data_IF_636011116906
#
_entry.id   IF_636011116906
#
_cell.length_a   1.000
_cell.length_b   1.000
_cell.length_c   1.000
_cell.angle_alpha   90.00
_cell.angle_beta   90.00
_cell.angle_gamma   90.00
#
_symmetry.space_group_name_H-M   'P 1'
#
loop_
_entity.id
_entity.type
_entity.pdbx_description
1 polymer ?
#
# COMPACT_ATOMS: atom_id res chain seq x y z
N UNK A 1 21.79 8.93 24.93
CA UNK A 1 20.50 7.73 24.44
C UNK A 1 20.74 7.69 23.51
N UNK A 2 20.73 6.95 21.90
CA UNK A 2 20.61 6.47 20.83
C UNK A 2 19.66 7.51 20.22
N UNK A 3 19.92 8.04 18.81
CA UNK A 3 19.06 8.51 18.44
C UNK A 3 17.81 7.76 17.67
N UNK A 4 16.23 7.83 18.57
CA UNK A 4 15.75 6.70 17.67
C UNK A 4 14.64 7.25 17.53
N UNK A 5 13.61 6.82 16.23
CA UNK A 5 13.00 6.89 15.87
C UNK A 5 11.34 6.50 16.57
N UNK A 6 10.37 6.64 16.37
CA UNK A 6 8.92 6.56 17.42
C UNK A 6 7.78 6.44 15.90
N UNK A 7 7.68 4.61 16.26
CA UNK A 7 6.64 4.53 15.33
C UNK A 7 4.81 4.16 15.67
N UNK A 8 4.31 5.18 15.76
CA UNK A 8 2.61 5.05 16.37
C UNK A 8 2.22 4.06 15.30
N UNK A 9 1.95 2.85 15.89
CA UNK A 9 1.09 2.02 14.70
C UNK A 9 0.34 0.60 15.54
N UNK A 10 0.00 -0.08 14.41
CA UNK A 10 -0.87 -1.40 15.42
C UNK A 10 -0.45 -2.80 14.20
N UNK A 11 -0.13 -3.65 15.20
CA UNK A 11 0.29 -4.83 14.47
C UNK A 11 -0.85 -5.68 13.04
N UNK A 12 -2.41 -5.25 13.68
CA UNK A 12 -3.28 -5.41 12.67
C UNK A 12 -3.30 -4.58 11.31
N UNK A 13 -2.38 -3.11 11.58
CA UNK A 13 -2.22 -2.44 10.40
C UNK A 13 -1.57 -2.96 9.18
N UNK A 14 -2.12 -2.79 7.91
CA UNK A 14 -1.04 -3.07 7.03
C UNK A 14 -0.09 -1.83 6.78
N UNK A 15 -0.50 -0.91 6.87
CA UNK A 15 0.14 0.33 6.60
C UNK A 15 1.16 0.52 7.56
N UNK A 16 1.07 -0.04 8.77
CA UNK A 16 2.02 -0.13 10.31
C UNK A 16 2.97 -1.19 9.86
N UNK A 17 2.50 -2.22 9.29
CA UNK A 17 3.62 -3.79 8.88
C UNK A 17 4.45 -3.40 7.84
N UNK A 18 3.55 -2.26 6.95
CA UNK A 18 4.92 -1.60 5.68
C UNK A 18 6.03 -0.93 6.66
N UNK A 19 5.95 -0.09 7.09
CA UNK A 19 6.68 1.67 7.83
C UNK A 19 7.81 0.18 8.82
N UNK A 20 7.16 -0.45 9.46
CA UNK A 20 7.83 -1.41 10.82
C UNK A 20 8.89 -2.31 9.68
N UNK A 21 8.42 -3.19 8.87
CA UNK A 21 9.43 -3.88 7.83
C UNK A 21 10.46 -2.94 7.04
N UNK A 22 10.01 -2.17 6.84
CA UNK A 22 10.96 -0.68 6.20
C UNK A 22 12.04 -0.65 7.22
N UNK A 23 12.11 0.36 8.30
CA UNK A 23 12.48 0.58 9.89
C UNK A 23 13.52 -0.59 10.13
N UNK A 24 13.12 -1.80 10.18
CA UNK A 24 13.76 -2.92 10.21
C UNK A 24 14.90 -3.07 9.37
N UNK A 25 14.06 -3.42 7.70
CA UNK A 25 15.55 -3.77 7.02
C UNK A 25 16.22 -2.32 6.74
N UNK A 26 15.92 -1.38 7.26
CA UNK A 26 17.22 -0.24 6.94
C UNK A 26 17.28 -0.43 8.15
N UNK A 27 17.62 -0.69 9.38
CA UNK A 27 19.01 -1.00 10.14
C UNK A 27 18.50 -0.05 11.06
N UNK A 28 17.53 0.89 11.29
CA UNK A 28 16.78 2.26 11.94
C UNK A 28 16.22 1.39 13.44
N UNK A 29 16.84 2.33 14.37
CA UNK A 29 17.13 2.34 16.19
C UNK A 29 15.25 2.95 16.14
N UNK A 30 14.13 1.45 16.52
CA UNK A 30 13.19 2.71 16.38
C UNK A 30 12.18 2.39 18.25
N UNK A 31 11.38 3.32 18.53
CA UNK A 31 10.59 2.43 19.89
C UNK A 31 9.26 2.41 18.85
N UNK A 32 8.32 1.08 19.26
CA UNK A 32 6.84 0.96 18.56
C UNK A 32 6.02 1.48 19.95
N UNK A 33 5.40 2.26 19.68
CA UNK A 33 3.91 2.78 20.02
C UNK A 33 2.76 2.30 19.56
N UNK A 34 2.07 1.55 20.92
CA UNK A 34 0.77 1.54 20.01
C UNK A 34 -0.63 2.80 19.71
N UNK A 35 -1.06 2.63 18.89
CA UNK A 35 -2.00 3.85 18.25
C UNK A 35 -3.19 3.25 19.52
N UNK A 36 -3.22 3.83 20.39
CA UNK A 36 -4.90 3.61 21.37
C UNK A 36 -4.84 4.83 21.11
N UNK A 37 -6.76 4.95 21.37
CA UNK A 37 -7.23 5.92 21.87
C UNK A 37 -6.41 7.22 22.33
N UNK A 38 -6.04 6.94 23.68
CA UNK A 38 -5.22 7.86 24.14
C UNK A 38 -4.20 8.29 23.05
N UNK A 39 -3.52 7.57 22.37
CA UNK A 39 -2.15 8.26 21.30
C UNK A 39 -2.78 8.94 20.40
N UNK A 40 -4.10 8.76 19.73
CA UNK A 40 -4.59 9.25 18.81
C UNK A 40 -4.72 10.42 19.10
N UNK A 41 -5.65 11.25 20.38
CA UNK A 41 -5.97 12.15 21.04
C UNK A 41 -4.88 12.61 21.58
N UNK A 42 -3.95 12.46 22.17
CA UNK A 42 -2.90 13.10 22.63
C UNK A 42 -1.56 13.37 21.75
N UNK A 43 -1.70 12.49 20.75
CA UNK A 43 -0.53 12.60 19.67
C UNK A 43 -1.03 12.86 18.16
N UNK A 44 -1.20 11.60 17.73
CA UNK A 44 -1.65 11.79 16.27
C UNK A 44 -2.42 12.47 15.68
N UNK A 45 -3.78 12.61 16.24
CA UNK A 45 -4.47 14.05 15.70
C UNK A 45 -3.69 15.25 16.03
N UNK A 46 -3.29 15.97 17.26
CA UNK A 46 -2.53 16.85 17.45
C UNK A 46 -1.35 17.49 16.30
N UNK A 47 -0.59 16.18 16.37
CA UNK A 47 0.46 16.40 15.36
C UNK A 47 0.58 16.28 13.81
N UNK A 48 -0.56 15.76 13.13
CA UNK A 48 -0.94 15.13 12.27
C UNK A 48 -1.70 16.13 11.24
N UNK A 49 -2.96 16.16 12.34
CA UNK A 49 -4.52 17.17 12.26
C UNK A 49 -5.30 15.87 10.76
N UNK A 50 -4.76 14.85 11.44
CA UNK A 50 -5.41 13.48 10.40
C UNK A 50 -5.90 12.26 11.49
N UNK A 51 -6.20 11.42 11.43
CA UNK A 51 -6.47 10.28 11.93
C UNK A 51 -6.24 8.89 11.03
N UNK A 52 -4.64 8.86 10.76
CA UNK A 52 -4.35 8.25 10.03
C UNK A 52 -3.45 7.21 11.07
N UNK A 53 -3.25 5.62 10.55
CA UNK A 53 -1.62 5.16 11.45
C UNK A 53 -1.50 4.35 9.92
N UNK A 54 0.09 4.24 9.99
CA UNK A 54 1.27 4.67 11.13
C UNK A 54 1.34 5.78 10.69
N UNK A 55 2.13 6.66 11.51
CA UNK A 55 2.91 8.17 12.14
C UNK A 55 4.22 7.86 12.87
N UNK A 56 5.25 8.51 11.99
CA UNK A 56 6.84 8.11 12.54
C UNK A 56 7.23 9.48 13.22
N UNK A 57 7.15 9.18 14.29
CA UNK A 57 8.28 10.87 15.07
C UNK A 57 10.06 10.86 14.62
N UNK A 58 10.65 11.88 13.83
CA UNK A 58 11.86 11.44 14.20
C UNK A 58 12.75 11.64 15.22
N UNK A 59 13.45 11.51 14.89
CA UNK A 59 14.68 12.13 16.53
C UNK A 59 14.92 13.30 16.80
N UNK A 60 14.63 13.97 15.54
CA UNK A 60 14.15 15.57 15.41
C UNK A 60 13.21 16.05 15.99
N UNK A 61 11.85 15.38 16.39
CA UNK A 61 10.89 15.94 16.46
C UNK A 61 9.39 15.82 15.53
N UNK A 62 10.30 15.94 14.22
CA UNK A 62 9.22 15.97 13.16
C UNK A 62 8.00 14.35 13.42
N UNK A 63 6.60 15.04 12.69
CA UNK A 63 6.35 14.08 12.80
C UNK A 63 5.76 13.66 11.17
N UNK A 64 5.74 12.91 10.65
CA UNK A 64 5.58 12.31 9.12
C UNK A 64 4.21 11.00 9.60
N UNK A 65 3.51 11.57 8.23
CA UNK A 65 3.00 11.05 7.95
C UNK A 65 2.28 10.29 7.00
N UNK A 66 1.56 8.85 6.29
CA UNK A 66 1.51 8.37 5.15
C UNK A 66 2.65 7.29 4.84
N UNK A 67 2.95 6.53 5.01
CA UNK A 67 3.84 5.01 4.44
C UNK A 67 4.76 5.44 3.43
N UNK A 68 4.23 5.91 2.12
CA UNK A 68 4.88 6.28 1.06
C UNK A 68 5.71 7.47 1.45
N UNK A 69 5.34 8.86 2.15
CA UNK A 69 5.72 9.65 2.36
C UNK A 69 7.11 9.17 3.49
N UNK A 70 6.63 8.84 4.85
CA UNK A 70 7.90 8.54 5.55
C UNK A 70 8.45 7.45 5.00
N UNK A 71 8.02 6.80 4.03
CA UNK A 71 9.72 5.96 3.91
C UNK A 71 10.62 6.93 2.95
N UNK A 72 9.72 7.52 1.94
CA UNK A 72 11.01 8.15 1.18
C UNK A 72 11.70 9.18 1.87
N UNK A 73 10.94 9.95 2.85
CA UNK A 73 11.71 11.19 4.04
C UNK A 73 12.82 10.28 4.21
N UNK A 74 12.53 9.03 5.08
CA UNK A 74 13.53 8.90 5.76
C UNK A 74 14.56 7.95 5.45
N UNK A 75 13.94 7.40 3.69
CA UNK A 75 15.58 7.31 3.04
C UNK A 75 16.26 8.05 2.43
N UNK A 76 15.91 9.54 2.27
CA UNK A 76 16.87 10.61 2.00
C UNK A 76 17.42 11.30 2.81
N UNK A 77 17.12 10.42 4.04
CA UNK A 77 17.95 11.06 5.23
C UNK A 77 19.64 9.92 5.37
N UNK A 78 19.09 8.63 5.23
CA UNK A 78 19.85 7.88 5.26
C UNK A 78 20.54 6.98 3.74
N UNK A 79 21.12 7.30 2.76
CA UNK A 79 20.77 7.02 1.14
C UNK A 79 21.85 5.98 1.47
N UNK A 80 22.49 5.43 2.55
CA UNK A 80 23.06 4.06 2.24
C UNK A 80 21.76 2.56 2.26
N UNK A 81 22.14 1.85 1.43
CA UNK A 81 20.82 0.81 1.06
C UNK A 81 19.46 1.14 1.00
N UNK A 82 19.61 2.56 0.14
CA UNK A 82 18.18 2.63 -0.34
C UNK A 82 17.09 1.81 -0.64
N UNK A 83 15.58 1.99 -0.32
CA UNK A 83 14.96 1.26 -0.63
C UNK A 83 14.18 1.66 -1.94
N UNK A 84 15.31 2.72 -2.64
CA UNK A 84 14.50 3.52 -3.71
C UNK A 84 15.24 2.86 -5.11
N UNK A 85 15.05 2.14 -5.80
CA UNK A 85 16.21 1.97 -7.33
C UNK A 85 16.65 3.20 -7.47
N UNK A 86 17.82 3.47 -7.44
CA UNK A 86 18.26 3.95 -8.67
C UNK A 86 18.37 4.69 -10.04
N UNK A 87 17.92 3.18 -10.61
CA UNK A 87 17.62 3.37 -12.14
C UNK A 87 16.79 3.12 -12.94
N UNK A 88 16.18 3.97 -14.16
CA UNK A 88 14.81 4.65 -14.27
C UNK A 88 14.07 2.66 -14.50
N UNK A 89 14.35 1.93 -15.14
CA UNK A 89 13.26 0.87 -15.44
C UNK A 89 12.98 0.30 -13.83
N UNK A 90 13.76 -0.38 -12.86
CA UNK A 90 14.08 -0.19 -12.10
C UNK A 90 12.88 0.23 -11.00
N UNK A 91 13.35 1.59 -11.10
CA UNK A 91 12.52 2.32 -10.50
C UNK A 91 11.36 2.95 -10.53
N UNK A 92 10.84 3.11 -11.51
CA UNK A 92 9.18 2.62 -12.21
C UNK A 92 8.76 1.66 -12.04
N UNK A 93 8.72 0.57 -12.06
CA UNK A 93 8.77 -1.04 -12.17
C UNK A 93 8.35 -1.03 -10.65
N UNK A 94 8.98 -0.62 -9.68
CA UNK A 94 8.90 -0.94 -7.89
C UNK A 94 7.90 0.00 -7.78
N UNK A 95 7.75 1.17 -8.29
CA UNK A 95 6.79 1.81 -7.67
C UNK A 95 5.44 2.17 -8.15
N UNK A 96 5.56 1.57 -9.46
CA UNK A 96 4.20 0.73 -9.98
C UNK A 96 3.36 -0.22 -8.86
N UNK A 97 4.41 -1.17 -8.79
CA UNK A 97 3.99 -2.29 -7.83
C UNK A 97 3.57 -2.16 -6.30
N UNK A 98 4.36 -0.84 -6.11
CA UNK A 98 4.07 -0.21 -4.55
C UNK A 98 2.50 0.60 -4.94
N UNK A 99 2.21 1.18 -5.65
CA UNK A 99 0.95 1.43 -6.33
C UNK A 99 -0.20 0.42 -6.01
N UNK A 100 0.16 -0.72 -6.39
CA UNK A 100 -0.64 -1.93 -7.00
C UNK A 100 -0.45 -2.41 -5.29
N UNK A 101 0.17 -2.53 -4.66
CA UNK A 101 0.36 -3.18 -3.20
C UNK A 101 -0.85 -2.71 -2.49
N UNK A 102 -0.28 -0.97 -2.45
CA UNK A 102 -1.13 -0.17 -1.42
C UNK A 102 -2.67 -0.30 -1.69
N UNK A 103 -3.11 -0.09 -3.16
CA UNK A 103 -4.38 0.57 -3.49
C UNK A 103 -5.06 -0.18 -4.14
N UNK A 104 -4.68 -1.39 -4.69
CA UNK A 104 -5.19 -2.44 -5.53
C UNK A 104 -5.16 -4.03 -4.38
N UNK A 105 -4.31 -4.30 -3.90
CA UNK A 105 -4.09 -5.55 -3.00
C UNK A 105 -5.18 -5.66 -1.66
N UNK A 106 -5.54 -4.26 -1.50
CA UNK A 106 -6.42 -4.08 -0.32
C UNK A 106 -8.03 -4.81 -0.66
N UNK A 107 -7.71 -5.08 -1.56
CA UNK A 107 -8.85 -6.23 -2.43
C UNK A 107 -8.98 -7.24 -1.64
N UNK A 108 -8.31 -8.58 -1.63
CA UNK A 108 -7.60 -9.49 -1.36
C UNK A 108 -7.89 -9.62 0.45
N UNK A 109 -7.16 -8.25 0.83
CA UNK A 109 -6.76 -7.95 1.75
C UNK A 109 -8.14 -7.80 2.95
N UNK A 110 -8.94 -7.16 2.19
CA UNK A 110 -9.96 -7.01 3.16
C UNK A 110 -10.87 -8.10 2.94
N UNK A 111 -10.91 -8.59 1.82
CA UNK A 111 -12.37 -9.73 1.49
C UNK A 111 -12.07 -10.73 2.73
N UNK A 112 -10.70 -11.68 2.29
CA UNK A 112 -10.02 -12.67 3.50
C UNK A 112 -10.05 -12.45 5.10
N UNK A 113 -10.10 -11.29 5.34
CA UNK A 113 -10.09 -10.61 6.29
C UNK A 113 -11.70 -11.05 6.88
N UNK A 114 -12.84 -9.99 6.36
CA UNK A 114 -13.97 -9.79 6.95
C UNK A 114 -14.64 -11.28 6.60
N UNK A 115 -14.47 -11.78 5.61
CA UNK A 115 -15.97 -12.54 4.81
C UNK A 115 -15.55 -14.46 4.93
N UNK A 116 -14.66 -14.55 6.22
CA UNK A 116 -14.31 -15.94 6.98
C UNK A 116 -14.62 -16.10 8.08
N UNK A 117 -16.25 -15.49 8.49
CA UNK A 117 -15.95 -15.26 10.13
C UNK A 117 -15.53 -16.08 11.74
N UNK A 118 -16.11 -17.69 10.78
CA UNK A 118 -15.27 -18.42 11.37
C UNK A 118 -14.30 -18.87 11.80
N UNK A 119 -13.15 -18.48 10.68
CA UNK A 119 -11.99 -18.97 11.25
C UNK A 119 -11.10 -17.64 11.61
N UNK A 120 -11.56 -16.04 11.21
CA UNK A 120 -10.70 -15.13 11.44
C UNK A 120 -11.64 -14.38 12.26
N UNK A 121 -12.82 -14.15 12.87
CA UNK A 121 -13.19 -13.09 13.74
C UNK A 121 -12.87 -13.46 15.18
N UNK A 122 -12.56 -14.63 15.47
CA UNK A 122 -12.30 -14.50 17.37
C UNK A 122 -11.15 -13.90 17.06
N UNK A 123 -10.00 -14.40 16.30
CA UNK A 123 -8.83 -13.23 16.24
C UNK A 123 -8.71 -11.91 15.78
N UNK A 124 -9.51 -11.39 15.08
CA UNK A 124 -9.75 -10.39 14.83
C UNK A 124 -10.12 -9.11 15.64
N UNK A 125 -11.43 -9.67 16.61
CA UNK A 125 -11.91 -8.73 17.29
C UNK A 125 -10.52 -8.70 18.69
N UNK A 126 -9.96 -9.87 18.89
CA UNK A 126 -9.08 -9.62 20.46
C UNK A 126 -8.04 -9.03 19.76
N UNK A 127 -7.42 -8.85 18.57
CA UNK A 127 -6.43 -8.01 17.53
C UNK A 127 -6.80 -6.56 17.77
N UNK A 128 -8.30 -6.23 17.35
CA UNK A 128 -8.90 -4.67 17.49
C UNK A 128 -8.75 -4.41 19.55
N UNK A 129 -8.96 -5.46 20.33
CA UNK A 129 -9.76 -5.15 22.02
C UNK A 129 -7.66 -4.90 22.04
N UNK A 130 -6.76 -5.65 21.62
CA UNK A 130 -5.44 -5.32 22.36
C UNK A 130 -5.01 -4.11 21.24
N UNK A 131 -5.36 -3.38 20.42
CA UNK A 131 -5.19 -2.32 19.51
C UNK A 131 -5.90 -0.92 20.57
N UNK A 132 -7.03 -0.84 20.94
CA UNK A 132 -7.96 0.13 21.48
C UNK A 132 -7.21 0.53 22.77
N UNK A 133 -7.42 -1.14 23.54
CA UNK A 133 -7.53 -0.78 24.98
C UNK A 133 -6.59 -1.94 25.21
N UNK A 134 -5.15 -1.82 24.92
CA UNK A 134 -4.14 -2.66 25.22
C UNK A 134 -3.92 -3.07 26.87
N UNK A 135 -4.15 -1.97 27.46
CA UNK A 135 -4.12 -1.83 29.18
C UNK A 135 -5.42 -2.51 29.97
N UNK A 136 -6.43 -2.98 29.07
CA UNK A 136 -7.52 -3.20 29.82
C UNK A 136 -7.83 -4.38 29.60
N UNK A 137 -8.43 -5.15 31.22
CA UNK A 137 -8.77 -6.85 30.81
C UNK A 137 -9.21 -7.43 29.84
N UNK A 138 -8.98 -8.26 29.57
CA UNK A 138 -9.38 -9.54 28.47
C UNK A 138 -10.86 -9.77 27.89
N UNK A 139 -11.59 -9.12 29.19
CA UNK A 139 -13.80 -9.43 28.90
C UNK A 139 -13.65 -7.98 27.99
N UNK A 140 -12.79 -6.91 28.36
CA UNK A 140 -13.41 -5.59 28.11
C UNK A 140 -12.95 -5.12 26.62
N UNK A 141 -11.80 -5.50 26.41
CA UNK A 141 -11.05 -6.15 25.04
C UNK A 141 -11.80 -6.47 24.06
N UNK A 142 -11.84 -7.91 24.54
CA UNK A 142 -13.77 -8.74 23.82
C UNK A 142 -14.54 -7.70 23.24
N UNK A 143 -14.92 -7.20 24.18
CA UNK A 143 -16.24 -6.07 24.06
C UNK A 143 -16.32 -5.15 23.00
N UNK A 144 -14.73 -4.35 23.34
CA UNK A 144 -14.81 -3.39 22.39
C UNK A 144 -13.97 -3.59 21.22
N UNK A 145 -13.01 -4.70 20.56
CA UNK A 145 -12.87 -5.18 19.74
C UNK A 145 -13.93 -5.68 18.94
N UNK A 146 -15.17 -5.83 19.28
CA UNK A 146 -16.24 -6.52 18.64
C UNK A 146 -17.09 -5.07 18.21
N UNK A 147 -16.96 -4.70 18.73
CA UNK A 147 -17.64 -2.90 18.17
C UNK A 147 -16.80 -2.16 17.43
N UNK A 148 -15.27 -2.02 17.31
CA UNK A 148 -14.48 -1.37 16.86
C UNK A 148 -14.67 -1.97 15.44
N UNK A 149 -14.46 -3.57 15.38
CA UNK A 149 -14.22 -4.71 13.83
C UNK A 149 -15.27 -4.66 13.25
N UNK A 150 -16.42 -4.28 14.11
CA UNK A 150 -18.15 -4.12 13.54
C UNK A 150 -18.09 -3.18 12.45
N UNK A 151 -17.15 -2.04 12.76
CA UNK A 151 -17.59 -0.71 11.28
C UNK A 151 -16.65 -1.20 10.35
N UNK A 152 -15.36 -1.80 10.30
CA UNK A 152 -14.74 -2.22 9.06
C UNK A 152 -15.31 -3.22 8.13
N UNK A 153 -15.90 -4.26 9.19
CA UNK A 153 -17.01 -5.44 8.42
C UNK A 153 -17.84 -4.10 6.98
N UNK A 154 -18.57 -3.48 7.82
CA UNK A 154 -19.25 -2.89 6.72
C UNK A 154 -19.07 -2.05 5.57
N UNK A 155 -17.68 -2.00 5.83
CA UNK A 155 -16.74 -0.96 5.12
C UNK A 155 -16.41 -1.61 3.38
N UNK A 156 -16.38 -3.16 3.93
CA UNK A 156 -15.95 -3.83 2.37
C UNK A 156 -16.70 -3.70 1.30
N UNK A 157 -17.46 -3.69 1.49
CA UNK A 157 -18.80 -3.65 0.18
C UNK A 157 -18.35 -1.84 -0.60
N UNK A 158 -18.82 -0.96 0.15
CA UNK A 158 -17.59 0.14 -0.76
C UNK A 158 -16.52 0.24 -1.45
N UNK A 159 -15.50 -0.98 -1.12
CA UNK A 159 -14.30 -1.16 -1.95
C UNK A 159 -15.37 -2.51 -3.64
N UNK A 160 -16.08 -2.68 -3.43
CA UNK A 160 -16.14 -3.57 -4.39
C UNK A 160 -16.51 -5.43 -4.42
N UNK A 161 -16.24 -5.24 -3.10
CA UNK A 161 -16.41 -6.82 -2.59
C UNK A 161 -17.88 -7.22 -2.10
N UNK A 162 -18.14 -7.72 -3.03
CA UNK A 162 -19.58 -8.15 -2.93
C UNK A 162 -19.88 -9.55 -3.38
N UNK A 163 -20.88 -10.72 -2.82
CA UNK A 163 -21.31 -12.22 -3.15
C UNK A 163 -20.61 -11.92 -4.80
N UNK A 164 -21.08 -11.73 -5.94
CA UNK A 164 -20.96 -11.23 -7.15
C UNK A 164 -19.25 -11.15 -7.43
N UNK A 165 -18.59 -10.71 -7.07
CA UNK A 165 -17.21 -10.11 -7.17
C UNK A 165 -15.98 -11.26 -6.00
N UNK A 166 -16.38 -11.87 -4.99
CA UNK A 166 -15.64 -12.49 -4.52
C UNK A 166 -15.21 -13.71 -5.18
N UNK A 167 -15.53 -14.72 -5.96
CA UNK A 167 -14.89 -15.41 -6.48
C UNK A 167 -13.70 -15.33 -7.54
N UNK A 168 -14.15 -13.61 -7.88
CA UNK A 168 -13.11 -13.21 -9.00
C UNK A 168 -11.65 -12.74 -8.09
N UNK A 169 -12.38 -12.27 -7.25
CA UNK A 169 -11.46 -11.57 -5.93
C UNK A 169 -10.11 -12.65 -5.30
N UNK A 170 -11.19 -14.29 -4.94
CA UNK A 170 -10.35 -15.42 -4.78
C UNK A 170 -9.50 -15.87 -6.13
N UNK A 171 -10.13 -15.96 -7.25
CA UNK A 171 -9.13 -16.14 -8.29
C UNK A 171 -7.70 -15.57 -8.90
N UNK A 172 -7.92 -14.11 -8.95
CA UNK A 172 -6.98 -13.32 -8.61
C UNK A 172 -5.79 -13.51 -7.62
N UNK A 173 -6.24 -13.37 -6.75
CA UNK A 173 -5.24 -13.87 -5.62
C UNK A 173 -4.71 -14.89 -5.42
N UNK A 174 -5.40 -15.82 -5.76
CA UNK A 174 -4.42 -17.66 -5.91
C UNK A 174 -3.97 -17.45 -7.23
N UNK A 175 -4.19 -16.84 -8.10
CA UNK A 175 -2.92 -16.49 -8.85
C UNK A 175 -1.57 -15.61 -8.59
N UNK A 176 -2.16 -14.78 -7.94
CA UNK A 176 -0.92 -13.81 -7.58
C UNK A 176 -0.31 -14.43 -6.87
N UNK A 177 -0.75 -15.44 -6.08
CA UNK A 177 0.16 -16.17 -5.12
C UNK A 177 1.01 -17.50 -5.69
N UNK A 178 0.17 -17.78 -6.97
CA UNK A 178 0.94 -18.72 -7.85
C UNK A 178 2.32 -18.03 -8.58
N UNK A 179 1.89 -16.60 -8.93
CA UNK A 179 2.89 -16.15 -9.71
C UNK A 179 4.22 -15.64 -8.92
N UNK A 180 3.90 -14.89 -7.41
CA UNK A 180 4.89 -14.88 -6.53
C UNK A 180 5.39 -15.93 -5.96
N UNK A 181 5.02 -17.19 -5.60
CA UNK A 181 5.44 -18.52 -5.43
C UNK A 181 6.59 -19.32 -6.32
N UNK A 182 6.25 -18.87 -7.78
CA UNK A 182 7.16 -19.06 -8.94
C UNK A 182 8.20 -17.71 -8.65
N UNK A 183 8.27 -17.17 -8.43
CA UNK A 183 9.86 -15.67 -8.41
C UNK A 183 10.41 -16.03 -6.98
N UNK A 184 9.38 -16.19 -5.80
CA UNK A 184 10.17 -16.30 -4.46
C UNK A 184 10.96 -17.82 -4.85
N UNK A 185 10.52 -18.49 -5.43
CA UNK A 185 11.67 -19.20 -5.20
C UNK A 185 13.29 -19.41 -6.49
N UNK A 186 13.23 -18.01 -7.33
CA UNK A 186 14.02 -17.71 -7.70
C UNK A 186 15.33 -16.40 -7.33
N UNK A 187 14.00 -15.33 -6.56
CA UNK A 187 14.86 -14.58 -6.22
C UNK A 187 14.36 -14.40 -4.60
N UNK A 188 14.94 -13.17 -4.09
CA UNK A 188 14.72 -13.51 -2.77
C UNK A 188 13.92 -12.54 -2.33
N UNK A 189 13.87 -11.31 -3.06
CA UNK A 189 13.02 -9.67 -3.13
C UNK A 189 12.69 -9.64 -4.67
N UNK A 190 11.80 -8.47 -4.98
CA UNK A 190 10.70 -9.01 -5.91
C UNK A 190 11.63 -7.82 -7.21
N UNK A 191 12.87 -7.46 -7.03
CA UNK A 191 13.85 -6.80 -7.79
C UNK A 191 15.09 -7.12 -8.04
N UNK A 192 15.46 -8.43 -6.87
CA UNK A 192 17.02 -8.79 -6.91
C UNK A 192 16.95 -9.68 -5.62
N UNK A 193 18.48 -9.55 -4.81
CA UNK A 193 18.56 -9.47 -3.32
C UNK A 193 18.98 -8.95 -1.94
N UNK A 194 18.05 -8.02 -2.61
CA UNK A 194 17.66 -6.90 -1.03
C UNK A 194 16.41 -6.47 -1.47
N UNK A 195 15.83 -5.92 0.09
CA UNK A 195 14.12 -5.39 -0.83
C UNK A 195 14.51 -3.94 -0.85
N UNK A 196 12.99 -3.55 -1.89
CA UNK A 196 12.88 -2.60 -2.26
C UNK A 196 11.47 -1.62 -2.12
N UNK A 197 11.05 -0.53 -2.41
CA UNK A 197 10.00 0.05 -1.96
C UNK A 197 8.46 -1.18 -2.36
N UNK A 198 8.87 -1.49 -3.77
CA UNK A 198 7.87 -2.85 -3.79
C UNK A 198 7.54 -3.68 -3.00
N UNK A 199 8.49 -4.13 -2.41
CA UNK A 199 8.62 -5.17 -1.13
C UNK A 199 7.89 -4.45 0.12
N UNK A 200 8.64 -3.32 0.50
CA UNK A 200 7.26 -2.41 1.28
C UNK A 200 6.10 -2.18 0.83
N UNK A 201 5.75 -1.97 -0.59
CA UNK A 201 4.11 -2.00 -0.34
C UNK A 201 3.67 -3.56 -0.72
N UNK A 202 4.08 -4.72 -1.03
CA UNK A 202 3.64 -5.93 -0.96
C UNK A 202 3.03 -6.46 0.25
N UNK A 203 4.27 -6.11 1.43
CA UNK A 203 4.62 -6.81 2.37
C UNK A 203 3.47 -6.27 3.65
N UNK A 204 2.77 -4.93 3.12
CA UNK A 204 1.66 -4.46 3.94
C UNK A 204 0.38 -4.89 4.01
N UNK A 205 -0.10 -5.62 3.00
CA UNK A 205 -1.38 -6.75 3.16
C UNK A 205 -1.18 -8.12 3.34
N UNK A 206 0.10 -8.04 2.93
CA UNK A 206 0.72 -10.18 2.88
C UNK A 206 0.88 -10.23 4.31
N UNK A 207 2.14 -9.25 4.79
CA UNK A 207 2.02 -9.73 6.15
C UNK A 207 0.45 -9.61 7.54
N UNK A 208 -0.37 -8.34 6.87
CA UNK A 208 -0.99 -8.05 8.38
C UNK A 208 -2.39 -8.37 8.27
N UNK A 209 -3.01 -9.28 6.74
CA UNK A 209 -4.25 -9.62 7.19
C UNK A 209 -3.98 -10.69 6.56
N UNK A 210 -3.19 -10.93 4.96
CA UNK A 210 -3.16 -12.29 4.33
C UNK A 210 -2.23 -13.50 5.01
N UNK A 211 -1.37 -12.58 5.68
CA UNK A 211 -0.28 -14.15 6.65
C UNK A 211 -0.90 -14.15 8.13
N UNK A 212 -1.30 -13.04 8.54
CA UNK A 212 -1.57 -13.42 10.09
C UNK A 212 -3.11 -13.66 10.36
N UNK A 213 -3.95 -13.34 9.71
CA UNK A 213 -5.50 -14.08 9.79
C UNK A 213 -5.65 -15.01 9.78
N UNK A 214 -6.14 -15.91 10.21
CA UNK A 214 -6.33 -17.94 10.30
C UNK A 214 -6.16 -18.08 8.89
N UNK A 215 -7.39 -17.92 8.60
CA UNK A 215 -8.07 -18.49 7.27
C UNK A 215 -6.97 -18.33 6.30
N UNK A 216 -6.50 -17.00 5.75
CA UNK A 216 -5.30 -16.60 4.50
C UNK A 216 -3.95 -17.34 5.28
N UNK A 217 -3.63 -17.41 5.82
CA UNK A 217 -2.51 -17.85 6.70
C UNK A 217 -2.20 -19.45 5.85
N UNK A 218 -3.46 -19.83 6.59
CA UNK A 218 -3.78 -21.61 6.17
C UNK A 218 -3.05 -21.41 4.40
N UNK A 219 -4.35 -20.82 3.63
CA UNK A 219 -4.29 -20.76 2.00
C UNK A 219 -2.78 -20.62 1.71
N UNK A 220 -2.35 -19.49 2.18
CA UNK A 220 -0.91 -18.83 1.65
C UNK A 220 0.51 -19.72 1.77
N UNK A 221 0.47 -20.70 3.31
CA UNK A 221 1.42 -21.56 3.33
C UNK A 221 1.02 -22.76 2.82
N UNK A 222 -0.31 -23.51 2.53
CA UNK A 222 -0.41 -24.71 1.72
C UNK A 222 0.22 -24.13 0.13
N UNK A 223 -0.76 -23.59 -0.72
CA UNK A 223 -0.37 -22.82 -2.12
C UNK A 223 0.88 -22.18 -2.23
N UNK A 224 1.51 -21.40 -1.27
CA UNK A 224 2.72 -20.87 -1.68
C UNK A 224 3.79 -20.56 -0.58
N UNK A 225 4.24 -21.52 -0.24
CA UNK A 225 5.21 -22.08 0.96
C UNK A 225 6.06 -20.80 0.75
N UNK A 226 6.95 -20.30 -0.46
CA UNK A 226 8.30 -19.38 -0.69
C UNK A 226 7.73 -17.91 -0.27
N UNK A 227 6.06 -17.47 -0.67
CA UNK A 227 5.61 -16.51 -0.19
C UNK A 227 5.57 -15.99 1.43
N UNK A 228 5.18 -17.11 2.10
CA UNK A 228 5.19 -17.15 3.50
C UNK A 228 6.66 -16.77 4.40
N UNK A 229 7.86 -17.59 3.32
CA UNK A 229 9.14 -17.63 3.92
C UNK A 229 9.45 -15.84 3.70
N UNK A 230 9.15 -15.50 2.64
CA UNK A 230 9.49 -14.15 2.07
C UNK A 230 8.81 -13.01 2.93
N UNK A 231 7.30 -13.60 3.63
CA UNK A 231 6.70 -12.63 4.97
C UNK A 231 7.55 -12.60 5.75
N UNK A 232 8.10 -14.08 6.36
CA UNK A 232 8.97 -14.15 7.69
C UNK A 232 10.20 -13.25 7.30
N UNK A 233 10.58 -13.12 6.31
CA UNK A 233 11.89 -12.65 5.62
C UNK A 233 11.65 -10.77 5.88
N UNK A 234 10.74 -10.55 5.28
CA UNK A 234 10.56 -9.28 5.38
C UNK A 234 10.42 -8.90 7.28
N UNK A 235 9.71 -9.44 7.90
CA UNK A 235 9.79 -9.27 8.95
C UNK A 235 10.69 -9.23 9.97
N UNK A 236 11.19 -9.93 9.63
CA UNK A 236 12.92 -10.44 10.36
C UNK A 236 13.41 -9.16 10.80
N UNK A 237 14.21 -8.95 11.48
CA UNK A 237 15.26 -7.66 12.32
C UNK A 237 16.90 -7.95 11.96
N UNK A 238 16.99 -9.43 11.06
CA UNK A 238 18.44 -10.04 10.65
C UNK A 238 18.85 -8.87 9.76
N UNK A 239 20.18 -8.09 10.37
CA UNK A 239 21.40 -6.76 9.45
C UNK A 239 21.39 -7.72 8.00
N UNK A 240 21.54 -8.62 7.90
CA UNK A 240 22.47 -9.52 6.54
C UNK A 240 21.14 -9.57 5.43
N UNK A 241 20.66 -9.14 5.57
CA UNK A 241 19.34 -8.90 4.85
C UNK A 241 19.59 -7.47 3.88
N UNK A 242 20.20 -6.63 4.17
CA UNK A 242 21.31 -5.35 3.77
C UNK A 242 21.68 -5.31 2.24
N UNK A 243 22.56 -6.17 2.75
CA UNK A 243 23.95 -6.55 1.97
C UNK A 243 23.99 -7.27 0.38
N UNK A 244 22.69 -7.08 -0.21
CA UNK A 244 22.23 -7.61 -1.53
C UNK A 244 22.04 -6.56 -2.47
N UNK A 245 21.73 -6.95 -3.46
CA UNK A 245 21.96 -6.11 -4.61
C UNK A 245 20.31 -6.39 -5.38
N UNK A 246 19.95 -4.91 -6.20
CA UNK A 246 19.19 -5.25 -7.15
C UNK A 246 19.87 -6.05 -8.47
N UNK A 247 19.24 -6.41 -9.35
CA UNK A 247 19.61 -7.15 -10.87
C UNK A 247 20.32 -6.29 -11.49
N UNK A 248 21.24 -5.86 -12.29
CA UNK A 248 22.47 -5.36 -12.83
C UNK A 248 21.34 -4.62 -14.50
N UNK A 249 22.34 -3.56 -14.81
CA UNK A 249 22.18 -3.21 -15.97
C UNK A 249 20.45 -2.68 -16.26
N UNK A 250 19.57 -2.34 -14.92
CA UNK A 250 18.42 -1.67 -14.49
C UNK A 250 17.32 -3.01 -15.11
N UNK A 251 17.79 -4.29 -15.12
CA UNK A 251 16.66 -5.54 -15.76
C UNK A 251 16.16 -5.65 -14.52
N UNK A 252 14.56 -6.01 -15.17
CA UNK A 252 13.36 -6.13 -14.50
C UNK A 252 13.46 -8.05 -14.25
N UNK A 253 13.16 -8.70 -13.58
CA UNK A 253 13.11 -9.84 -13.75
C UNK A 253 11.97 -10.32 -14.50
N UNK A 254 12.15 -11.23 -15.48
CA UNK A 254 10.61 -11.92 -16.42
C UNK A 254 10.26 -12.74 -15.22
N UNK A 255 10.01 -12.67 -14.36
CA UNK A 255 9.34 -13.42 -13.33
C UNK A 255 7.79 -12.89 -12.75
N UNK A 256 8.45 -11.63 -13.14
CA UNK A 256 7.44 -10.46 -12.60
C UNK A 256 6.36 -10.05 -13.96
N UNK A 257 6.61 -10.40 -14.60
CA UNK A 257 5.72 -9.77 -15.96
C UNK A 257 4.60 -10.42 -15.56
N UNK A 258 3.91 -11.60 -15.26
CA UNK A 258 2.44 -11.86 -14.68
C UNK A 258 2.00 -11.08 -13.36
N UNK A 259 2.64 -10.53 -12.12
CA UNK A 259 2.07 -9.35 -11.85
C UNK A 259 2.09 -8.09 -12.52
N UNK A 260 2.61 -7.89 -13.20
CA UNK A 260 2.55 -6.49 -13.98
C UNK A 260 1.44 -6.62 -14.84
N UNK A 261 1.08 -7.77 -15.19
CA UNK A 261 -0.34 -7.77 -16.38
C UNK A 261 -1.21 -8.12 -15.63
N UNK A 262 -1.24 -8.96 -14.32
CA UNK A 262 -2.08 -8.40 -13.39
C UNK A 262 -2.83 -7.19 -13.04
N UNK A 263 -1.67 -6.25 -12.67
CA UNK A 263 -2.08 -4.93 -12.60
C UNK A 263 -2.55 -3.90 -13.75
N UNK A 264 -2.00 -4.10 -15.06
CA UNK A 264 -2.64 -3.78 -16.43
C UNK A 264 -3.47 -4.31 -16.41
N UNK A 265 -4.30 -5.32 -16.36
CA UNK A 265 -5.79 -5.62 -16.72
C UNK A 265 -6.17 -5.56 -15.43
N UNK A 266 -5.95 -5.70 -14.16
CA UNK A 266 -7.49 -5.12 -13.16
C UNK A 266 -7.08 -3.41 -12.72
N UNK A 267 -5.87 -3.24 -12.24
CA UNK A 267 -6.21 -2.02 -11.68
C UNK A 267 -6.09 -0.57 -12.72
N UNK A 268 -4.75 -0.66 -13.83
CA UNK A 268 -4.64 0.36 -14.24
C UNK A 268 -5.93 0.78 -14.98
N UNK A 269 -6.84 -0.02 -15.55
CA UNK A 269 -8.41 0.15 -16.34
C UNK A 269 -8.78 1.28 -14.85
N UNK A 270 -8.96 1.28 -13.70
CA UNK A 270 -9.64 1.67 -12.33
C UNK A 270 -8.48 3.12 -12.39
N UNK A 271 -7.65 2.83 -12.81
CA UNK A 271 -6.79 4.10 -12.41
C UNK A 271 -6.98 5.21 -13.77
N UNK A 272 -7.16 4.91 -14.64
CA UNK A 272 -8.05 5.65 -16.06
C UNK A 272 -9.09 6.33 -15.67
N UNK A 273 -10.15 5.44 -15.24
CA UNK A 273 -11.57 5.82 -14.84
C UNK A 273 -11.70 6.38 -13.97
N UNK A 274 -10.88 6.54 -12.84
CA UNK A 274 -10.75 7.64 -11.41
C UNK A 274 -10.48 8.45 -11.76
N UNK A 275 -9.30 8.90 -12.88
CA UNK A 275 -9.10 10.28 -13.24
C UNK A 275 -9.86 11.09 -14.17
N UNK A 276 -10.59 10.30 -14.92
CA UNK A 276 -11.98 11.06 -15.84
C UNK A 276 -12.70 11.43 -14.79
N UNK A 277 -13.21 10.78 -13.43
CA UNK A 277 -13.92 10.91 -12.96
C UNK A 277 -14.00 12.03 -11.68
N UNK A 278 -12.43 11.77 -11.31
CA UNK A 278 -12.17 13.20 -10.59
C UNK A 278 -12.18 14.51 -11.01
N UNK A 279 -11.97 14.50 -12.80
CA UNK A 279 -12.19 15.62 -13.34
C UNK A 279 -13.46 16.49 -13.10
N UNK A 280 -14.37 15.24 -13.85
CA UNK A 280 -15.77 15.38 -13.58
C UNK A 280 -16.45 15.62 -11.68
N UNK A 281 -15.95 15.37 -11.06
CA UNK A 281 -15.95 15.83 -9.96
C UNK A 281 -15.65 17.00 -9.33
N UNK A 282 -14.22 17.25 -9.83
CA UNK A 282 -13.89 19.20 -9.98
C UNK A 282 -14.72 20.14 -10.34
N UNK A 283 -15.55 20.07 -11.87
CA UNK A 283 -15.83 20.68 -12.33
C UNK A 283 -17.32 21.02 -11.44
N UNK A 284 -18.12 20.14 -11.16
CA UNK A 284 -19.23 19.72 -10.42
C UNK A 284 -18.98 20.46 -9.23
N UNK A 285 -18.11 20.46 -8.57
CA UNK A 285 -17.93 21.01 -7.40
C UNK A 285 -17.88 22.25 -6.58
N UNK A 286 -18.78 23.20 -5.96
CA UNK A 286 -18.61 24.64 -5.98
C UNK A 286 -17.27 24.45 -4.83
N UNK A 287 -16.89 25.69 -5.34
CA UNK A 287 -15.35 26.38 -4.45
C UNK A 287 -15.10 27.27 -4.84
N UNK A 288 -14.74 28.31 -3.38
CA UNK A 288 -14.46 29.63 -3.22
C UNK A 288 -13.24 30.13 -4.22
N UNK A 289 -13.45 30.89 -5.25
CA UNK A 289 -12.30 31.30 -6.04
C UNK A 289 -11.16 32.03 -4.81
N UNK A 290 -9.55 31.29 -5.18
CA UNK A 290 -8.70 31.82 -4.68
C UNK A 290 -8.22 30.96 -3.66
N UNK A 291 -9.03 29.70 -3.28
CA UNK A 291 -8.68 29.11 -1.71
C UNK A 291 -8.48 27.43 -2.66
N UNK A 292 -7.42 27.34 -1.94
CA UNK A 292 -6.69 25.77 -2.01
C UNK A 292 -7.93 25.14 -1.46
N UNK A 293 -8.26 23.98 -2.73
CA UNK A 293 -9.46 22.89 -2.58
C UNK A 293 -9.55 21.57 -2.41
N UNK A 294 -9.52 21.39 -1.02
CA UNK A 294 -9.41 20.30 -0.44
C UNK A 294 -9.90 19.04 -1.01
N UNK A 295 -9.01 17.98 -1.80
CA UNK A 295 -9.94 16.72 -2.13
C UNK A 295 -10.38 15.55 -1.66
N UNK A 296 -11.91 15.33 -1.74
CA UNK A 296 -12.43 14.62 -0.93
C UNK A 296 -12.31 12.91 -0.48
N UNK A 297 -12.19 12.94 0.43
CA UNK A 297 -11.56 11.17 0.39
C UNK A 297 -12.01 10.28 -0.39
N UNK A 298 -13.59 10.61 -0.78
CA UNK A 298 -14.46 9.32 -1.88
C UNK A 298 -15.17 10.62 -2.33
N UNK A 299 -15.69 10.19 -3.96
CA UNK A 299 -16.13 11.39 -4.72
C UNK A 299 -16.69 10.47 -5.19
N UNK A 300 -17.35 9.53 -5.37
CA UNK A 300 -18.67 8.63 -5.91
C UNK A 300 -18.41 7.35 -6.07
N UNK A 301 -19.13 6.40 -6.80
CA UNK A 301 -18.27 5.25 -7.63
C UNK A 301 -18.12 5.19 -9.00
N UNK A 302 -17.35 4.13 -9.99
CA UNK A 302 -17.40 3.73 -10.75
C UNK A 302 -16.87 2.48 -10.85
N UNK A 303 -17.44 1.96 -12.67
CA UNK A 303 -17.28 0.60 -12.50
C UNK A 303 -16.17 0.24 -12.75
N UNK A 304 -16.24 -1.24 -12.11
CA UNK A 304 -14.10 -2.48 -12.51
C UNK A 304 -14.96 -3.33 -12.95
N UNK A 305 -13.54 -4.04 -13.49
CA UNK A 305 -13.84 -5.48 -13.58
C UNK A 305 -12.99 -6.30 -13.08
N UNK A 306 -12.79 -7.16 -12.71
CA UNK A 306 -12.23 -8.02 -11.91
C UNK A 306 -12.43 -9.71 -12.57
N UNK A 307 -11.90 -10.45 -13.50
CA UNK A 307 -11.78 -11.73 -14.15
C UNK A 307 -12.83 -11.87 -15.02
N UNK A 308 -13.42 -10.61 -15.62
CA UNK A 308 -14.58 -10.48 -16.28
C UNK A 308 -15.85 -10.83 -15.35
N UNK A 309 -15.73 -10.06 -14.13
CA UNK A 309 -16.55 -10.07 -13.44
C UNK A 309 -16.66 -8.38 -12.88
N UNK A 310 -18.06 -7.67 -13.79
CA UNK A 310 -18.26 -6.42 -13.34
C UNK A 310 -19.12 -5.84 -12.54
N UNK A 311 -18.41 -5.06 -11.38
CA UNK A 311 -19.17 -4.59 -10.40
C UNK A 311 -18.76 -2.97 -10.45
N UNK A 312 -19.17 -2.23 -8.72
CA UNK A 312 -18.97 -0.71 -8.59
C UNK A 312 -18.02 -1.33 -7.54
N UNK A 313 -17.03 0.16 -7.68
CA UNK A 313 -16.35 0.54 -6.23
C UNK A 313 -16.44 1.98 -5.97
N UNK A 314 -15.76 2.34 -4.51
CA UNK A 314 -16.03 3.70 -4.24
C UNK A 314 -14.67 3.94 -5.02
N UNK A 315 -14.85 5.51 -5.54
CA UNK A 315 -13.60 6.04 -6.22
C UNK A 315 -12.45 7.00 -4.80
N UNK A 316 -11.53 6.47 -5.42
CA UNK A 316 -10.54 7.07 -3.60
C UNK A 316 -9.53 8.01 -4.46
N UNK A 317 -9.68 9.02 -4.46
CA UNK A 317 -8.31 9.66 -5.44
C UNK A 317 -7.27 9.87 -4.79
N UNK A 318 -6.72 9.03 -3.48
CA UNK A 318 -5.36 9.05 -2.97
C UNK A 318 -4.89 7.99 -3.61
N UNK A 319 -5.64 6.91 -4.89
CA UNK A 319 -4.41 6.23 -5.34
C UNK A 319 -4.55 6.53 -6.75
N UNK A 320 -5.10 8.09 -7.24
CA UNK A 320 -4.32 9.16 -8.17
C UNK A 320 -3.37 9.85 -7.81
N UNK A 321 -3.02 10.30 -6.32
CA UNK A 321 -2.34 10.80 -6.05
C UNK A 321 -0.48 9.91 -5.91
N UNK A 322 -0.70 8.74 -5.24
CA UNK A 322 0.05 8.08 -5.31
C UNK A 322 0.55 7.40 -6.81
N UNK A 323 -0.47 6.99 -7.58
CA UNK A 323 0.26 6.78 -9.14
C UNK A 323 1.00 8.57 -10.04
N UNK A 324 0.31 9.35 -9.42
CA UNK A 324 0.73 10.91 -9.73
C UNK A 324 2.39 11.09 -9.18
N UNK A 325 2.41 10.77 -8.01
CA UNK A 325 3.76 10.75 -7.22
C UNK A 325 4.95 9.99 -8.17
N UNK A 326 5.03 8.53 -8.78
CA UNK A 326 5.31 7.94 -9.41
C UNK A 326 5.71 8.58 -10.93
N UNK A 327 4.60 9.18 -11.87
CA UNK A 327 4.61 9.66 -12.87
C UNK A 327 5.25 10.94 -12.92
N UNK A 328 5.45 12.00 -11.82
CA UNK A 328 5.90 12.70 -12.02
C UNK A 328 7.26 12.64 -11.21
N UNK A 329 8.05 11.64 -11.35
CA UNK A 329 9.30 11.13 -10.96
C UNK A 329 10.28 11.57 -12.18
N UNK A 330 11.45 11.98 -11.92
CA UNK A 330 12.47 12.25 -12.95
C UNK A 330 12.91 11.53 -13.60
N UNK A 331 12.65 10.04 -13.06
CA UNK A 331 13.08 8.68 -13.96
C UNK A 331 11.96 8.55 -15.19
N UNK A 332 10.74 9.06 -14.96
CA UNK A 332 9.99 8.82 -16.22
C UNK A 332 10.40 9.59 -17.26
N UNK A 333 10.39 11.15 -17.12
CA UNK A 333 11.17 11.84 -18.36
C UNK A 333 12.48 10.81 -19.01
N UNK A 334 13.22 10.51 -18.37
CA UNK A 334 14.59 9.17 -18.72
C UNK A 334 14.23 8.52 -19.32
N UNK A 335 12.74 7.77 -19.08
CA UNK A 335 11.85 6.98 -19.89
C UNK A 335 11.29 7.41 -20.99
N UNK A 336 11.00 8.19 -21.60
CA UNK A 336 9.85 8.67 -22.08
C UNK A 336 10.18 8.53 -23.99
N UNK A 337 11.61 8.34 -23.95
CA UNK A 337 12.20 7.73 -25.25
C UNK A 337 13.05 6.88 -24.90
N UNK A 338 12.32 5.50 -24.55
CA UNK A 338 13.24 3.95 -23.90
C UNK A 338 11.52 3.55 -24.96
N UNK A 339 12.13 3.17 -26.29
CA UNK A 339 10.92 2.64 -27.00
C UNK A 339 10.66 1.32 -26.65
N UNK A 340 12.25 0.48 -26.61
CA UNK A 340 12.31 -0.84 -25.87
C UNK A 340 11.40 -0.88 -24.59
N UNK A 341 11.21 -0.38 -24.11
CA UNK A 341 10.88 0.10 -22.46
C UNK A 341 9.03 -0.09 -22.70
N UNK A 342 9.19 0.95 -23.27
CA UNK A 342 7.56 1.29 -23.87
C UNK A 342 6.78 -0.18 -24.43
N UNK A 343 7.47 -0.71 -25.47
CA UNK A 343 6.87 -1.85 -26.05
C UNK A 343 6.75 -3.05 -24.90
N UNK A 344 7.91 -3.11 -23.80
CA UNK A 344 7.21 -3.95 -22.91
C UNK A 344 6.09 -3.66 -21.85
N UNK A 345 6.21 -2.24 -21.54
CA UNK A 345 5.06 -2.07 -20.70
C UNK A 345 3.78 -2.08 -21.71
N UNK A 346 3.91 -2.11 -22.89
CA UNK A 346 2.52 -2.42 -23.44
C UNK A 346 2.03 -3.98 -23.65
N UNK A 347 3.22 -4.55 -23.66
CA UNK A 347 3.44 -6.02 -23.30
C UNK A 347 2.86 -6.63 -21.72
N UNK A 348 2.65 -5.85 -20.80
CA UNK A 348 2.52 -5.83 -19.39
C UNK A 348 0.59 -5.34 -19.50
N UNK A 349 0.96 -4.30 -20.37
CA UNK A 349 -0.60 -3.94 -20.00
C UNK A 349 -0.51 -2.62 -19.70
N UNK A 350 0.00 -2.15 -19.44
CA UNK A 350 0.46 -0.73 -18.93
C UNK A 350 0.94 0.19 -19.94
N UNK A 351 0.28 0.12 -20.87
CA UNK A 351 0.58 1.10 -22.58
C UNK A 351 0.13 2.61 -22.39
N UNK A 352 0.83 3.03 -22.61
CA UNK A 352 1.19 4.66 -22.78
C UNK A 352 1.21 5.08 -21.77
N UNK A 353 1.32 4.51 -20.33
CA UNK A 353 1.75 5.19 -18.77
C UNK A 353 2.62 6.12 -18.56
N UNK A 354 3.79 6.19 -19.25
CA UNK A 354 4.54 7.03 -19.75
C UNK A 354 4.37 8.36 -20.09
N UNK A 355 3.20 8.21 -20.57
CA UNK A 355 2.51 9.31 -21.38
C UNK A 355 1.17 10.03 -20.47
N UNK A 356 0.93 9.26 -19.24
CA UNK A 356 -0.09 9.38 -18.74
C UNK A 356 -0.26 10.89 -17.78
N UNK A 357 -1.97 11.19 -18.15
CA UNK A 357 -1.76 13.33 -17.81
C UNK A 357 -2.81 13.16 -16.62
N UNK A 358 -2.69 13.85 -15.68
CA UNK A 358 -3.65 14.18 -15.09
C UNK A 358 -4.06 15.41 -15.19
N UNK A 359 -5.75 15.36 -15.14
CA UNK A 359 -6.43 16.51 -15.74
C UNK A 359 -6.47 17.58 -14.19
N UNK A 360 -6.34 16.81 -12.91
CA UNK A 360 -6.83 17.33 -12.25
C UNK A 360 -5.40 16.84 -10.98
N UNK A 361 -4.06 17.63 -11.25
CA UNK A 361 -2.85 17.11 -10.66
C UNK A 361 -3.12 17.43 -9.04
N UNK A 362 -2.80 16.80 -7.98
CA UNK A 362 -2.85 17.00 -6.26
C UNK A 362 -1.72 17.20 -5.54
N UNK A 363 -1.67 17.81 -4.39
CA UNK A 363 -0.60 17.90 -3.57
C UNK A 363 -0.96 17.66 -2.28
N UNK A 364 0.06 17.45 -1.20
CA UNK A 364 -0.60 17.34 0.42
C UNK A 364 0.03 18.36 1.09
N UNK A 365 -0.76 19.21 1.56
CA UNK A 365 -0.95 20.12 3.03
C UNK A 365 -1.50 19.78 3.99
N UNK A 366 -0.65 19.31 4.67
CA UNK A 366 -1.12 19.10 6.63
C UNK A 366 -1.33 17.50 6.21
N UNK A 367 -1.07 16.83 5.63
CA UNK A 367 -1.47 14.83 5.80
C UNK A 367 -2.43 15.10 4.44
N UNK A 368 -3.40 16.03 4.44
CA UNK A 368 -4.53 15.98 3.35
C UNK A 368 -4.02 16.50 1.89
N UNK A 369 -5.37 15.91 1.14
CA UNK A 369 -5.22 15.78 -0.39
C UNK A 369 -5.76 17.35 -0.79
N UNK A 370 -4.97 18.32 -2.06
CA UNK A 370 -5.50 19.34 -2.50
C UNK A 370 -5.43 19.43 -3.51
N UNK A 371 -6.57 20.18 -4.15
CA UNK A 371 -5.88 20.22 -6.35
C UNK A 371 -4.82 21.45 -6.35
N UNK A 372 -3.66 20.82 -7.15
CA UNK A 372 -2.21 21.80 -7.67
C UNK A 372 -3.60 23.46 -8.30
N UNK A 373 -3.26 24.48 -7.32
CA UNK A 373 -3.48 25.28 -8.28
C UNK A 373 -2.62 25.64 -9.70
N UNK A 374 -3.57 25.62 -10.89
CA UNK A 374 -3.26 25.92 -12.05
C UNK A 374 -2.54 27.26 -12.04
N UNK A 375 -0.85 27.34 -12.66
CA UNK A 375 -0.39 28.96 -12.88
C UNK A 375 -1.13 29.49 -13.83
N UNK A 376 -1.39 30.32 -13.68
CA UNK A 376 -2.65 31.18 -14.48
C UNK A 376 -1.45 31.77 -15.71
#
# INVERSE_FOLDING_TARGET
MPVRYTLYGAEMSLYSGKVRSYLRKKGLAFNEVAASVKTYRDVIIPETGVKFIPVVRTPEGKFLQDTSVIIKEIDSQHPDHSALPATPRQRLVAELLEVYADEWLILPAMHYRWNFPEKNQPFIYREFGRFVLPWAPAFIRGWVGKKAGARFKGAVTSLGITAKTIPAIEASYGALLDDLQAHFLKHQFLLGSKPCIADFGFIGPLYAHLYRDPYPSALMRKRAPAVARWVERMMDTNAYLQQGSLLANDEIPKTIEPILKRMGAEQYPVLKASNKALNEWRRDTPHALGKDIEVARRIGTHKFTLDGVKDKRVILPYSLWMLQRVLESRYVFELINDYEFDDWLEKVGLGGILNFTFDQPMHRIDNKLYFRKVMA
#
